data_IF_551285330016
#
_entry.id   IF_551285330016
#
_cell.length_a   1.000
_cell.length_b   1.000
_cell.length_c   1.000
_cell.angle_alpha   90.00
_cell.angle_beta   90.00
_cell.angle_gamma   90.00
#
_symmetry.space_group_name_H-M   'P 1'
#
loop_
_entity.id
_entity.type
_entity.pdbx_description
1 polymer ?
#
# COMPACT_ATOMS: atom_id res chain seq x y z
N UNK A 1 -21.05 23.99 17.06
CA UNK A 1 -19.19 22.83 17.78
C UNK A 1 -19.03 21.63 16.74
N UNK A 2 -18.22 21.70 15.54
CA UNK A 2 -18.03 20.67 15.02
C UNK A 2 -16.34 20.24 16.09
N UNK A 3 -17.15 19.01 16.26
CA UNK A 3 -15.90 18.11 16.81
C UNK A 3 -15.18 17.66 15.66
N UNK A 4 -13.88 17.92 15.91
CA UNK A 4 -12.99 17.82 14.98
C UNK A 4 -12.91 16.41 14.86
N UNK A 5 -12.88 15.48 14.24
CA UNK A 5 -12.49 13.78 14.10
C UNK A 5 -11.16 13.87 14.23
N UNK A 6 -10.81 13.39 15.05
CA UNK A 6 -9.02 12.99 15.52
C UNK A 6 -8.84 11.53 14.77
N UNK A 7 -8.41 11.30 13.65
CA UNK A 7 -7.79 9.89 12.61
C UNK A 7 -6.94 9.52 13.54
N UNK A 8 -6.27 8.61 13.71
CA UNK A 8 -5.17 7.88 14.11
C UNK A 8 -3.92 8.41 12.57
N UNK A 9 -2.77 8.39 12.48
CA UNK A 9 -2.19 8.65 11.85
C UNK A 9 -1.29 7.44 11.14
N UNK A 10 -1.26 6.98 10.49
CA UNK A 10 -0.75 5.81 10.11
C UNK A 10 0.17 6.07 8.68
N UNK A 11 1.23 5.28 8.50
CA UNK A 11 2.39 5.28 7.57
C UNK A 11 2.26 4.04 6.55
N UNK A 12 2.21 4.09 5.58
CA UNK A 12 2.00 3.08 4.48
C UNK A 12 3.25 3.26 3.87
N UNK A 13 4.00 2.58 3.39
CA UNK A 13 5.25 1.52 2.58
C UNK A 13 4.55 0.76 1.84
N UNK A 14 4.62 0.72 0.05
CA UNK A 14 4.51 -0.16 -0.51
C UNK A 14 5.48 -0.38 -1.37
N UNK A 15 5.08 -1.76 -1.87
CA UNK A 15 6.29 -1.95 -3.29
C UNK A 15 5.66 -2.95 -3.57
N UNK A 16 6.10 -2.99 -4.82
CA UNK A 16 5.20 -4.46 -5.96
C UNK A 16 6.34 -4.86 -7.05
N UNK A 17 6.85 -5.68 -7.23
CA UNK A 17 7.62 -6.80 -7.73
C UNK A 17 7.35 -7.78 -8.98
N UNK A 18 7.96 -8.13 -10.06
CA UNK A 18 7.79 -9.22 -10.71
C UNK A 18 9.04 -9.59 -11.43
N UNK A 19 9.27 -10.78 -11.68
CA UNK A 19 10.45 -11.19 -12.47
C UNK A 19 10.09 -11.64 -13.74
N UNK A 20 9.97 -10.88 -14.90
CA UNK A 20 9.47 -11.25 -16.11
C UNK A 20 7.96 -10.47 -15.90
N UNK A 21 7.64 -9.71 -16.88
CA UNK A 21 6.18 -8.81 -17.20
C UNK A 21 5.13 -9.16 -17.94
N UNK A 22 4.53 -10.30 -18.59
CA UNK A 22 4.32 -11.06 -16.95
C UNK A 22 5.60 -12.03 -16.43
N UNK A 23 5.07 -12.22 -15.24
CA UNK A 23 5.66 -13.64 -14.97
C UNK A 23 5.21 -13.74 -13.18
N UNK A 24 6.62 -14.73 -12.29
CA UNK A 24 6.02 -14.94 -10.71
C UNK A 24 6.37 -13.32 -10.38
N UNK A 25 5.42 -12.76 -9.47
CA UNK A 25 5.96 -11.55 -8.74
C UNK A 25 5.13 -11.51 -7.53
N UNK A 26 5.37 -10.52 -6.73
CA UNK A 26 4.59 -10.31 -5.32
C UNK A 26 4.61 -8.77 -5.05
N UNK A 27 4.06 -8.44 -4.17
CA UNK A 27 3.93 -7.16 -3.07
C UNK A 27 4.28 -7.39 -1.71
N UNK A 28 4.75 -5.94 -1.30
CA UNK A 28 4.95 -5.71 0.13
C UNK A 28 4.26 -4.81 0.59
N UNK A 29 4.13 -4.85 2.00
CA UNK A 29 3.63 -3.38 2.85
C UNK A 29 3.98 -3.54 4.29
N UNK A 30 4.78 -2.16 4.55
CA UNK A 30 4.24 -2.26 5.68
C UNK A 30 4.02 -0.83 6.63
N UNK A 31 3.57 -1.04 7.27
CA UNK A 31 2.36 -0.58 8.30
C UNK A 31 2.96 0.13 9.66
N UNK A 32 2.74 1.54 9.72
CA UNK A 32 3.18 2.02 10.93
C UNK A 32 1.95 2.70 11.41
N UNK A 33 2.03 2.48 12.86
CA UNK A 33 1.26 2.94 13.35
C UNK A 33 1.18 2.96 15.14
N UNK A 34 0.99 4.09 16.08
CA UNK A 34 1.02 4.05 17.26
C UNK A 34 2.52 3.41 18.10
N UNK A 35 3.89 3.15 17.39
CA UNK A 35 4.64 2.72 17.64
C UNK A 35 4.78 1.50 17.25
N UNK A 36 4.04 0.49 17.05
CA UNK A 36 3.81 -0.51 16.28
C UNK A 36 4.01 -0.73 14.42
N UNK A 37 4.56 -2.12 13.98
CA UNK A 37 4.94 -2.07 12.86
C UNK A 37 4.16 -3.27 12.70
N UNK A 38 3.68 -3.42 11.06
CA UNK A 38 3.12 -4.66 10.88
C UNK A 38 2.85 -4.86 9.71
N UNK A 39 3.51 -5.98 9.01
CA UNK A 39 4.33 -6.13 7.64
C UNK A 39 3.53 -7.53 7.29
N UNK A 40 2.84 -6.64 5.40
CA UNK A 40 1.78 -7.94 4.56
C UNK A 40 2.64 -8.17 3.46
N UNK A 41 2.99 -9.38 2.82
CA UNK A 41 3.39 -9.61 1.61
C UNK A 41 2.68 -11.13 1.34
N UNK A 42 2.58 -11.22 -0.30
CA UNK A 42 1.57 -12.38 -0.83
C UNK A 42 2.94 -12.18 -1.77
N UNK A 43 3.04 -13.40 -2.47
CA UNK A 43 3.17 -14.15 -4.13
C UNK A 43 2.35 -14.58 -4.78
N UNK A 44 2.29 -14.61 -6.33
CA UNK A 44 1.73 -14.46 -7.24
C UNK A 44 2.22 -15.12 -8.52
N UNK A 45 2.07 -16.38 -9.17
CA UNK A 45 2.79 -17.40 -10.32
C UNK A 45 2.51 -16.83 -11.50
N UNK A 46 1.41 -15.60 -11.77
CA UNK A 46 1.73 -15.05 -12.84
C UNK A 46 0.95 -13.71 -12.42
N UNK A 47 2.16 -12.66 -12.63
CA UNK A 47 1.16 -11.08 -12.30
C UNK A 47 1.98 -10.44 -13.42
N UNK A 48 1.87 -9.05 -13.06
CA UNK A 48 2.49 -7.66 -13.70
C UNK A 48 3.44 -6.60 -12.73
N UNK A 49 4.46 -6.12 -13.27
CA UNK A 49 4.98 -4.92 -11.88
C UNK A 49 3.89 -4.25 -11.71
N UNK A 50 2.93 -3.60 -12.45
CA UNK A 50 2.47 -2.53 -12.42
C UNK A 50 1.04 -3.35 -11.19
N UNK A 51 0.20 -4.59 -11.50
CA UNK A 51 -0.28 -4.80 -10.61
C UNK A 51 0.03 -5.00 -9.26
N UNK A 52 1.34 -5.69 -9.05
CA UNK A 52 1.47 -6.13 -7.50
C UNK A 52 1.64 -4.74 -6.78
N UNK A 53 2.30 -3.42 -7.68
CA UNK A 53 2.57 -1.86 -6.97
C UNK A 53 0.96 -1.74 -6.65
N UNK A 54 0.15 -1.64 -7.06
CA UNK A 54 -1.10 -1.43 -6.88
C UNK A 54 -1.85 -2.31 -5.88
N UNK A 55 -1.87 -3.86 -6.09
CA UNK A 55 -2.60 -4.46 -5.08
C UNK A 55 -1.23 -4.22 -3.42
N UNK A 56 -0.28 -3.74 -3.82
CA UNK A 56 0.30 -3.26 -2.07
C UNK A 56 -0.55 -2.23 -1.55
N UNK A 57 -0.80 -1.33 -2.21
CA UNK A 57 -1.68 -0.32 -1.85
C UNK A 57 -2.74 -0.24 -1.54
N UNK A 58 -3.47 -1.08 -2.08
CA UNK A 58 -5.05 -1.83 -1.89
C UNK A 58 -5.29 -2.42 -0.42
N UNK A 59 -3.89 -3.40 -0.37
CA UNK A 59 -3.97 -4.46 0.64
C UNK A 59 -3.85 -3.38 1.91
N UNK A 60 -2.51 -2.55 2.01
CA UNK A 60 -2.29 -1.93 2.72
C UNK A 60 -3.11 -0.81 3.46
N UNK A 61 -4.15 -0.22 2.61
CA UNK A 61 -5.31 0.26 2.86
C UNK A 61 -6.44 0.17 3.27
N UNK A 62 -6.87 -1.23 2.88
CA UNK A 62 -7.31 -1.84 2.99
C UNK A 62 -7.60 -3.10 4.56
N UNK A 63 -6.41 -3.30 4.73
CA UNK A 63 -6.70 -3.89 6.31
C UNK A 63 -6.37 -2.67 7.45
N UNK A 64 -6.48 -1.39 7.06
CA UNK A 64 -6.92 -0.43 8.43
C UNK A 64 -8.32 -0.93 9.14
N UNK A 65 -8.57 -1.19 10.14
CA UNK A 65 -9.55 -1.62 10.78
C UNK A 65 -10.57 -0.30 11.19
N UNK A 66 -9.92 1.14 11.36
CA UNK A 66 -10.60 2.27 11.41
C UNK A 66 -10.43 3.40 10.27
N UNK A 67 -10.74 3.94 10.29
CA UNK A 67 -10.63 5.42 9.33
C UNK A 67 -9.80 5.76 10.03
N UNK A 68 -8.66 6.17 9.15
CA UNK A 68 -7.14 7.18 9.40
C UNK A 68 -6.98 8.36 9.13
N UNK A 69 -5.92 8.96 9.19
CA UNK A 69 -5.37 10.25 8.57
C UNK A 69 -3.93 9.03 7.83
N UNK A 70 -3.99 8.94 6.35
CA UNK A 70 -2.74 7.81 5.94
C UNK A 70 -1.80 8.84 4.89
N UNK A 71 -0.62 8.45 5.18
CA UNK A 71 0.78 8.58 4.74
C UNK A 71 1.16 7.24 3.80
N UNK A 72 1.00 7.69 2.31
CA UNK A 72 1.39 6.14 1.79
C UNK A 72 2.38 6.71 0.62
N UNK A 73 3.44 5.77 1.23
CA UNK A 73 4.94 6.02 0.29
C UNK A 73 5.33 4.95 -0.43
N UNK A 74 5.11 4.84 -1.86
CA UNK A 74 5.54 4.30 -2.95
C UNK A 74 6.53 5.11 -3.91
N UNK A 75 7.38 4.19 -4.68
CA UNK A 75 7.84 4.69 -5.67
C UNK A 75 7.65 4.14 -6.93
N UNK A 76 6.12 3.66 -7.12
CA UNK A 76 5.58 3.33 -8.44
C UNK A 76 4.89 4.40 -9.07
N UNK A 77 5.98 5.08 -10.16
CA UNK A 77 5.10 6.11 -11.14
C UNK A 77 3.86 5.77 -11.48
N UNK A 78 3.46 4.46 -11.73
CA UNK A 78 2.05 4.05 -12.26
C UNK A 78 1.11 4.30 -11.53
N UNK A 79 1.48 3.88 -9.88
CA UNK A 79 -0.02 4.61 -9.43
C UNK A 79 0.04 6.03 -8.80
N UNK A 80 1.37 6.31 -8.63
CA UNK A 80 1.77 7.99 -8.56
C UNK A 80 0.91 8.49 -9.97
N UNK A 81 1.09 8.44 -10.70
CA UNK A 81 0.50 9.08 -12.12
C UNK A 81 -1.26 8.69 -12.17
N UNK A 82 -1.87 7.43 -11.48
CA UNK A 82 -3.19 7.34 -11.76
C UNK A 82 -3.67 8.16 -10.33
N UNK A 83 -2.80 8.67 -9.28
CA UNK A 83 -3.84 9.36 -8.06
C UNK A 83 -3.58 11.17 -8.39
N UNK A 84 -2.43 11.64 -9.84
CA UNK A 84 -2.33 12.74 -9.82
C UNK A 84 -3.03 13.25 -11.05
N UNK A 85 -4.09 13.38 -11.19
CA UNK A 85 -4.79 13.72 -12.85
C UNK A 85 -5.01 15.32 -12.44
#
# INVERSE_FOLDING_TARGET
>A
MTLFEVYPQVEIFTDGACTGNPGPGGYGVVIKQDGKTTELSQGYNLTTNNRMELLAAIVGLGSLKVKSQVRLYTDSKYLSDAINL
#
